data_IF_714303650314
#
_entry.id   IF_714303650314
#
_cell.length_a   1.000
_cell.length_b   1.000
_cell.length_c   1.000
_cell.angle_alpha   90.00
_cell.angle_beta   90.00
_cell.angle_gamma   90.00
#
_symmetry.space_group_name_H-M   'P 1'
#
loop_
_entity.id
_entity.type
_entity.pdbx_description
1 polymer ?
#
# COMPACT_ATOMS: atom_id res chain seq x y z
N UNK A 1 7.83 -26.42 16.75
CA UNK A 1 5.88 -26.50 16.36
C UNK A 1 5.36 -25.62 15.52
N UNK A 2 6.61 -24.34 15.18
CA UNK A 2 6.01 -23.43 14.14
C UNK A 2 6.17 -23.69 12.62
N UNK A 3 6.31 -24.56 11.95
CA UNK A 3 6.76 -24.93 11.19
C UNK A 3 4.99 -25.20 9.81
N UNK A 4 4.15 -25.04 10.57
CA UNK A 4 2.64 -25.05 9.84
C UNK A 4 2.43 -23.72 8.95
N UNK A 5 3.19 -22.55 8.95
CA UNK A 5 2.20 -21.62 8.36
C UNK A 5 3.50 -21.49 6.75
N UNK A 6 2.85 -22.66 6.30
CA UNK A 6 3.20 -22.82 4.92
C UNK A 6 2.52 -21.62 3.68
N UNK A 7 2.91 -20.89 3.82
CA UNK A 7 2.98 -19.32 2.76
C UNK A 7 1.34 -19.66 2.31
N UNK A 8 0.78 -20.75 1.90
CA UNK A 8 -0.28 -21.30 1.21
C UNK A 8 -1.37 -20.56 2.15
N UNK A 9 -1.55 -20.76 3.23
CA UNK A 9 -2.57 -19.93 3.85
C UNK A 9 -2.66 -19.05 4.08
N UNK A 10 -0.88 -18.17 3.77
CA UNK A 10 -0.70 -16.59 3.25
C UNK A 10 -1.86 -16.37 2.39
N UNK A 11 -1.52 -17.02 1.31
CA UNK A 11 -2.04 -16.65 -0.40
C UNK A 11 -3.61 -16.75 -0.28
N UNK A 12 -3.97 -18.08 0.93
CA UNK A 12 -5.52 -18.02 0.81
C UNK A 12 -6.72 -17.23 1.60
N UNK A 13 -5.97 -16.48 2.48
CA UNK A 13 -6.14 -15.05 3.26
C UNK A 13 -6.35 -14.50 2.62
N UNK A 14 -5.43 -14.14 1.48
CA UNK A 14 -5.02 -12.76 0.37
C UNK A 14 -6.67 -12.99 -0.38
N UNK A 15 -6.57 -14.67 -1.08
CA UNK A 15 -7.49 -14.43 -1.82
C UNK A 15 -8.94 -14.06 -1.51
N UNK A 16 -9.36 -14.36 -0.36
CA UNK A 16 -10.80 -13.75 0.50
C UNK A 16 -10.56 -12.21 0.73
N UNK A 17 -9.76 -11.95 0.77
CA UNK A 17 -9.47 -10.64 0.89
C UNK A 17 -10.10 -9.83 -0.23
N UNK A 18 -9.56 -10.58 -1.46
CA UNK A 18 -9.39 -10.41 -2.61
C UNK A 18 -10.92 -10.20 -3.15
N UNK A 19 -11.77 -10.94 -2.57
CA UNK A 19 -13.03 -11.42 -3.13
C UNK A 19 -13.71 -10.46 -2.33
N UNK A 20 -13.53 -9.88 -1.30
CA UNK A 20 -14.17 -9.35 -0.55
C UNK A 20 -14.30 -7.53 -0.87
N UNK A 21 -12.73 -6.80 -0.84
CA UNK A 21 -12.47 -5.57 -0.83
C UNK A 21 -12.82 -5.51 -2.51
N UNK A 22 -12.15 -6.78 -3.48
CA UNK A 22 -12.49 -6.40 -4.71
C UNK A 22 -10.52 -6.10 -4.89
N UNK A 23 -10.03 -6.53 -6.66
CA UNK A 23 -9.07 -6.13 -6.76
C UNK A 23 -7.79 -4.76 -6.56
N UNK A 24 -8.98 -3.85 -7.30
CA UNK A 24 -8.90 -2.32 -7.00
C UNK A 24 -8.50 -1.74 -5.96
N UNK A 25 -9.03 -1.90 -4.70
CA UNK A 25 -9.05 -1.44 -3.47
C UNK A 25 -8.00 -1.74 -2.76
N UNK A 26 -7.30 -2.94 -2.37
CA UNK A 26 -6.28 -3.33 -2.13
C UNK A 26 -5.24 -2.64 -2.12
N UNK A 27 -4.33 -2.31 -3.86
CA UNK A 27 -3.60 -1.33 -3.91
C UNK A 27 -3.80 0.06 -3.40
N UNK A 28 -5.02 0.22 -3.41
CA UNK A 28 -5.77 2.00 -3.22
C UNK A 28 -4.92 1.77 -1.24
N UNK A 29 -5.59 1.09 -1.05
CA UNK A 29 -5.40 1.21 0.68
C UNK A 29 -3.94 0.74 0.91
N UNK A 30 -2.77 0.35 0.39
CA UNK A 30 -1.71 0.15 0.61
C UNK A 30 -0.91 0.64 0.13
N UNK A 31 -1.49 2.16 -0.92
CA UNK A 31 -0.27 2.95 -1.41
C UNK A 31 -0.97 4.38 -0.51
N UNK A 32 -1.76 4.35 0.38
CA UNK A 32 -2.14 5.55 1.28
C UNK A 32 -1.23 5.25 2.48
N UNK A 33 -1.41 4.19 3.08
CA UNK A 33 -1.17 3.23 4.37
C UNK A 33 0.22 3.52 4.07
N UNK A 34 1.01 2.86 3.04
CA UNK A 34 2.57 2.83 2.28
C UNK A 34 2.82 4.59 2.51
N UNK A 35 2.35 5.92 2.01
CA UNK A 35 2.80 7.08 2.19
C UNK A 35 3.13 7.60 3.43
N UNK A 36 2.25 7.44 4.21
CA UNK A 36 2.29 7.87 5.63
C UNK A 36 3.41 7.22 6.48
N UNK A 37 2.85 5.77 6.62
CA UNK A 37 4.87 4.80 6.45
C UNK A 37 5.94 5.32 6.40
N UNK A 38 5.78 6.03 5.05
CA UNK A 38 7.56 6.24 4.19
C UNK A 38 7.71 7.53 4.98
N UNK A 39 7.09 8.71 5.27
CA UNK A 39 7.13 9.18 6.08
C UNK A 39 6.91 9.37 7.17
N UNK A 40 6.89 8.72 8.15
CA UNK A 40 7.11 8.31 9.55
C UNK A 40 8.38 7.71 9.73
N UNK A 41 8.92 6.76 8.86
CA UNK A 41 9.81 6.04 8.70
C UNK A 41 11.27 6.99 8.19
N UNK A 42 11.33 7.91 7.57
CA UNK A 42 11.95 9.20 6.86
C UNK A 42 12.44 9.79 8.10
N UNK A 43 11.11 10.40 9.24
CA UNK A 43 11.48 11.21 9.96
C UNK A 43 12.26 10.34 11.11
N UNK A 44 12.13 9.23 11.14
CA UNK A 44 12.64 8.42 12.36
C UNK A 44 14.43 7.97 12.00
N UNK A 45 14.56 7.94 10.38
CA UNK A 45 15.51 7.51 9.84
C UNK A 45 16.14 8.88 10.18
N UNK A 46 15.60 10.35 9.93
CA UNK A 46 16.59 11.21 9.99
C UNK A 46 17.60 11.53 11.18
N UNK A 47 16.82 11.30 12.40
CA UNK A 47 17.37 11.14 13.93
C UNK A 47 18.25 9.94 14.16
N UNK A 48 18.40 9.02 13.42
CA UNK A 48 19.26 8.08 13.59
C UNK A 48 20.58 8.26 12.25
N UNK A 49 21.57 9.11 12.25
CA UNK A 49 22.30 9.13 11.16
C UNK A 49 22.68 8.04 10.21
N UNK A 50 22.52 7.99 9.00
CA UNK A 50 21.99 7.30 7.48
C UNK A 50 23.40 6.10 7.37
N UNK A 51 22.92 4.99 7.33
CA UNK A 51 23.49 4.36 6.43
C UNK A 51 22.09 3.80 5.66
N UNK A 52 23.13 3.56 4.43
CA UNK A 52 22.13 3.19 2.70
C UNK A 52 20.88 2.07 2.79
N UNK A 53 20.14 2.76 2.45
CA UNK A 53 19.12 1.50 1.98
C UNK A 53 17.59 2.52 1.08
N UNK A 54 17.57 3.21 0.36
CA UNK A 54 16.49 3.61 -0.85
C UNK A 54 16.47 2.34 -2.07
N UNK A 55 15.47 1.77 -0.95
CA UNK A 55 14.53 1.13 -2.23
C UNK A 55 13.28 1.97 -2.34
N UNK A 56 13.67 3.21 -3.72
CA UNK A 56 12.32 3.29 -4.59
C UNK A 56 11.72 2.72 -5.29
N UNK A 57 10.63 2.22 -4.70
CA UNK A 57 9.57 1.80 -5.62
C UNK A 57 8.25 1.55 -5.53
N UNK A 58 7.55 2.27 -6.37
CA UNK A 58 6.04 2.03 -6.89
C UNK A 58 5.39 3.27 -6.59
N UNK A 59 5.95 4.84 -6.98
CA UNK A 59 4.98 5.49 -7.69
C UNK A 59 4.15 5.05 -8.99
N UNK A 60 3.03 4.31 -8.87
CA UNK A 60 2.07 4.72 -10.29
C UNK A 60 1.13 5.03 -10.02
N UNK A 61 0.67 6.13 -11.39
CA UNK A 61 -0.45 6.70 -10.87
C UNK A 61 -1.83 6.40 -11.78
N UNK A 62 -2.60 6.40 -11.27
CA UNK A 62 -3.89 5.82 -11.31
C UNK A 62 -4.91 5.86 -10.33
N UNK A 63 -6.33 7.06 -9.92
CA UNK A 63 -7.26 6.85 -11.17
C UNK A 63 -7.03 8.66 -10.66
N UNK A 64 -6.91 9.87 -11.63
CA UNK A 64 -8.05 10.16 -11.83
C UNK A 64 -9.20 10.24 -12.02
N UNK A 65 -10.36 10.33 -11.08
CA UNK A 65 -11.93 10.21 -11.69
C UNK A 65 -12.24 11.56 -11.01
N UNK A 66 -11.87 12.99 -11.50
CA UNK A 66 -12.85 13.72 -12.97
C UNK A 66 -14.23 12.91 -12.99
N UNK A 67 -15.01 12.88 -11.17
CA UNK A 67 -15.67 13.46 -11.47
C UNK A 67 -16.14 15.10 -11.29
N UNK A 68 -15.74 15.41 -12.26
CA UNK A 68 -16.53 16.73 -13.31
C UNK A 68 -17.51 16.75 -12.82
N UNK A 69 -18.21 17.39 -12.18
CA UNK A 69 -19.74 18.34 -11.78
C UNK A 69 -19.65 19.52 -11.28
N UNK A 70 -18.67 19.97 -11.81
CA UNK A 70 -18.91 21.98 -11.78
C UNK A 70 -19.71 22.19 -13.17
N UNK A 71 -20.96 22.89 -12.66
CA UNK A 71 -21.43 24.00 -13.96
C UNK A 71 -22.64 23.38 -14.73
N UNK A 72 -23.71 23.29 -14.70
CA UNK A 72 -24.55 24.16 -15.70
C UNK A 72 -26.00 24.26 -14.98
N UNK A 73 -26.28 24.99 -13.85
CA UNK A 73 -27.48 26.09 -13.99
C UNK A 73 -27.38 26.86 -13.38
#
# INVERSE_FOLDING_TARGET
>A
MLAGLTGWHALIIVVIILLLFGAPKLPGLARSMGQSMKIFRNEIKSDKKPEDLDADSSDAPSSRTETDTTNKQ
#
